data_IF_103066628866
#
_entry.id   IF_103066628866
#
_cell.length_a   1.000
_cell.length_b   1.000
_cell.length_c   1.000
_cell.angle_alpha   90.00
_cell.angle_beta   90.00
_cell.angle_gamma   90.00
#
_symmetry.space_group_name_H-M   'P 1'
#
loop_
_entity.id
_entity.type
_entity.pdbx_description
1 polymer ?
#
# COMPACT_ATOMS: atom_id res chain seq x y z
N UNK A 1 12.46 -0.31 -11.96
CA UNK A 1 12.83 0.85 -10.40
C UNK A 1 12.53 -0.14 -9.02
N UNK A 2 11.31 -0.72 -8.55
CA UNK A 2 10.94 -1.73 -7.25
C UNK A 2 11.25 -2.61 -7.49
N UNK A 3 11.00 -3.50 -9.06
CA UNK A 3 10.84 -4.67 -9.41
C UNK A 3 12.60 -5.29 -9.59
N UNK A 4 13.05 -4.61 -9.99
CA UNK A 4 14.54 -4.48 -10.47
C UNK A 4 15.79 -4.24 -9.10
N UNK A 5 15.10 -4.32 -7.61
CA UNK A 5 15.64 -4.28 -6.42
C UNK A 5 16.12 -2.53 -6.01
N UNK A 6 15.67 -1.64 -6.65
CA UNK A 6 15.58 -0.45 -6.41
C UNK A 6 14.79 -0.13 -5.07
N UNK A 7 15.22 0.77 -3.97
CA UNK A 7 14.45 1.35 -2.82
C UNK A 7 13.73 2.68 -3.58
N UNK A 8 12.22 2.67 -3.08
CA UNK A 8 11.50 3.73 -3.20
C UNK A 8 11.29 4.73 -1.89
N UNK A 9 11.31 5.75 -1.96
CA UNK A 9 11.27 6.92 -0.33
C UNK A 9 9.55 7.09 -0.89
N UNK A 10 8.61 7.34 0.40
CA UNK A 10 7.38 7.56 0.68
C UNK A 10 7.36 8.64 1.68
N UNK A 11 7.03 10.00 1.33
CA UNK A 11 6.78 10.33 2.48
C UNK A 11 5.47 11.81 2.53
N UNK A 12 5.27 12.09 3.27
CA UNK A 12 3.71 13.10 3.18
C UNK A 12 4.34 14.42 4.31
N UNK A 13 3.88 14.73 5.05
CA UNK A 13 4.02 15.60 6.31
C UNK A 13 4.30 14.98 7.66
N UNK A 14 3.66 13.99 8.03
CA UNK A 14 3.95 13.20 9.43
C UNK A 14 4.18 11.73 9.18
N UNK A 15 4.13 11.18 7.59
CA UNK A 15 4.45 9.83 7.31
C UNK A 15 3.33 8.64 8.35
N UNK A 16 2.00 9.29 8.87
CA UNK A 16 0.99 8.11 9.51
C UNK A 16 0.16 8.26 8.30
N UNK A 17 -0.57 9.09 7.66
CA UNK A 17 -1.80 8.65 6.75
C UNK A 17 -1.81 8.51 5.62
N UNK A 18 -1.09 9.11 4.67
CA UNK A 18 -1.39 9.06 3.27
C UNK A 18 -0.07 8.27 2.37
N UNK A 19 1.25 8.56 3.20
CA UNK A 19 2.61 7.47 3.33
C UNK A 19 2.12 6.16 3.30
N UNK A 20 1.61 6.05 4.34
CA UNK A 20 1.20 4.11 4.64
C UNK A 20 -0.02 3.82 3.70
N UNK A 21 -0.88 4.62 3.01
CA UNK A 21 -2.25 4.50 2.15
C UNK A 21 -1.04 4.15 0.92
N UNK A 22 -0.35 4.87 0.43
CA UNK A 22 0.44 4.76 -0.86
C UNK A 22 1.42 3.65 -1.15
N UNK A 23 1.98 3.33 0.41
CA UNK A 23 2.63 2.04 0.43
C UNK A 23 1.72 0.26 0.26
N UNK A 24 0.81 0.83 1.14
CA UNK A 24 -0.32 -0.59 1.43
C UNK A 24 -0.76 -0.73 -0.13
N UNK A 25 -1.24 0.58 -0.98
CA UNK A 25 -1.64 0.38 -3.08
C UNK A 25 -0.29 -0.41 -2.99
N UNK A 26 0.39 0.41 -3.29
CA UNK A 26 1.54 -0.53 -3.60
C UNK A 26 2.01 -1.87 -3.43
N UNK A 27 1.80 -2.51 -2.34
CA UNK A 27 1.70 -3.93 -2.29
C UNK A 27 0.55 -4.57 -2.39
N UNK A 28 -0.80 -3.82 -2.99
CA UNK A 28 -2.00 -4.71 -3.49
C UNK A 28 -1.59 -4.64 -4.60
N UNK A 29 -0.75 -3.36 -5.41
CA UNK A 29 -0.50 -3.53 -7.09
C UNK A 29 0.45 -4.66 -7.16
N UNK A 30 1.28 -4.86 -6.36
CA UNK A 30 1.88 -6.35 -6.25
C UNK A 30 1.29 -7.31 -6.46
N UNK A 31 0.20 -7.81 -5.89
CA UNK A 31 -0.42 -8.88 -5.59
C UNK A 31 -1.27 -9.27 -4.52
N UNK A 32 -0.88 -8.21 -3.43
CA UNK A 32 -1.35 -8.62 -1.89
C UNK A 32 -2.30 -8.15 -1.61
N UNK A 33 -3.17 -9.02 -1.02
CA UNK A 33 -4.48 -8.33 -1.03
C UNK A 33 -4.82 -7.33 0.52
N UNK A 34 -5.66 -6.46 0.27
CA UNK A 34 -5.65 -5.44 1.41
C UNK A 34 -5.22 -5.63 2.44
N UNK A 35 -6.17 -6.37 2.70
CA UNK A 35 -6.02 -6.38 4.44
C UNK A 35 -4.56 -6.49 4.99
N UNK A 36 -4.17 -7.91 4.84
CA UNK A 36 -2.67 -7.75 4.96
C UNK A 36 -2.28 -7.37 4.43
N UNK A 37 -1.93 -6.07 3.02
CA UNK A 37 -0.97 -5.24 2.95
C UNK A 37 -1.38 -3.78 3.97
N UNK A 38 -2.46 -3.81 4.49
CA UNK A 38 -2.78 -2.48 5.44
C UNK A 38 -2.21 -3.21 6.90
N UNK A 39 -2.28 -4.29 7.46
CA UNK A 39 -1.12 -4.93 8.46
C UNK A 39 0.07 -4.54 8.50
N UNK A 40 0.87 -5.32 6.99
CA UNK A 40 2.11 -4.63 7.04
C UNK A 40 2.78 -3.60 7.38
N UNK A 41 1.67 -2.54 6.96
CA UNK A 41 1.98 -1.29 6.81
C UNK A 41 2.18 -0.79 8.03
N UNK A 42 1.49 -0.95 8.71
CA UNK A 42 0.82 -1.14 10.18
C UNK A 42 2.08 -1.83 11.31
N UNK A 43 2.46 -3.10 11.07
CA UNK A 43 3.53 -3.34 11.70
C UNK A 43 4.71 -2.93 11.62
N UNK A 44 5.13 -2.29 10.35
CA UNK A 44 6.26 -1.44 10.35
C UNK A 44 5.96 -0.01 10.73
N UNK A 45 4.99 0.65 10.70
CA UNK A 45 4.96 1.84 11.04
C UNK A 45 3.34 2.21 12.21
N UNK A 46 3.49 1.40 12.94
CA UNK A 46 2.45 1.81 14.19
C UNK A 46 1.56 2.73 14.33
N UNK A 47 0.23 3.01 13.35
CA UNK A 47 -0.53 4.47 13.41
C UNK A 47 -0.82 4.42 11.90
N UNK A 48 0.18 4.07 11.78
CA UNK A 48 -0.03 4.24 10.00
C UNK A 48 -1.38 4.15 9.31
N UNK A 49 -2.15 4.63 8.24
CA UNK A 49 -3.20 4.48 7.67
C UNK A 49 -4.24 4.79 8.62
N UNK A 50 -5.13 6.43 8.99
CA UNK A 50 -5.57 6.82 10.17
C UNK A 50 -6.46 6.83 9.58
N UNK A 51 -7.13 6.66 8.55
CA UNK A 51 -8.54 6.79 8.50
C UNK A 51 -9.23 5.48 7.39
N UNK A 52 -10.86 5.72 7.82
CA UNK A 52 -11.33 4.25 7.26
C UNK A 52 -11.50 4.84 5.71
N UNK A 53 -11.64 6.25 4.87
CA UNK A 53 -11.08 6.69 3.88
C UNK A 53 -10.15 6.11 2.95
N UNK A 54 -8.86 5.80 3.73
CA UNK A 54 -7.66 5.62 3.57
C UNK A 54 -7.45 3.96 3.42
N UNK A 55 -8.06 3.70 4.32
CA UNK A 55 -8.85 2.09 4.25
C UNK A 55 -9.22 2.01 2.38
N UNK A 56 -10.40 2.81 2.48
CA UNK A 56 -11.27 1.85 1.56
C UNK A 56 -10.52 2.60 -0.10
N UNK A 57 -9.38 3.27 0.31
CA UNK A 57 -8.93 3.66 -1.32
C UNK A 57 -7.81 2.65 -1.57
N UNK A 58 -7.15 1.82 -0.63
CA UNK A 58 -6.50 0.82 -0.46
C UNK A 58 -6.84 -0.88 -1.13
N UNK A 59 -8.51 -0.36 -0.48
CA UNK A 59 -9.58 -1.44 -1.07
C UNK A 59 -10.17 -1.25 -2.72
N UNK A 60 -10.11 -0.61 -2.81
CA UNK A 60 -10.55 0.25 -4.15
C UNK A 60 -9.78 -0.81 -5.71
N UNK A 61 -8.93 -0.83 -5.58
CA UNK A 61 -7.95 -1.33 -6.42
C UNK A 61 -7.63 -2.78 -6.13
N UNK A 62 -8.80 -3.82 -5.58
CA UNK A 62 -8.58 -5.27 -5.52
C UNK A 62 -8.56 -5.71 -7.09
N UNK A 63 -7.35 -6.60 -7.44
CA UNK A 63 -7.25 -7.29 -8.83
C UNK A 63 -8.27 -7.89 -9.03
N UNK A 64 -9.69 -7.56 -9.77
CA UNK A 64 -9.99 -8.74 -10.42
C UNK A 64 -9.34 -8.98 -11.64
N UNK A 65 -9.09 -10.21 -12.01
CA UNK A 65 -8.51 -10.96 -12.60
C UNK A 65 -8.63 -10.82 -14.06
N UNK A 66 -6.82 -9.89 -14.62
CA UNK A 66 -6.35 -9.83 -15.49
C UNK A 66 -4.86 -8.94 -15.28
N UNK A 67 -3.79 -9.10 -15.11
CA UNK A 67 -2.98 -8.89 -15.63
C UNK A 67 -1.53 -9.55 -16.10
N UNK A 68 -2.11 -10.37 -17.17
CA UNK A 68 -1.21 -11.68 -18.29
C UNK A 68 -0.65 -10.61 -19.25
N UNK A 69 1.02 -9.54 -18.51
CA UNK A 69 1.65 -9.17 -19.57
C UNK A 69 2.55 -8.35 -17.81
N UNK A 70 3.63 -9.33 -17.72
CA UNK A 70 5.02 -9.22 -17.77
C UNK A 70 5.91 -10.63 -17.74
#
# INVERSE_FOLDING_TARGET
>A
TIICGGNVLIHCRGGLGRSGMIAARILVELGWNPEPAIQKVREVRPGAIETTDQESFVFAGSISGNRKHL
#
